data_IF_236045017866
#
_entry.id   IF_236045017866
#
_cell.length_a   1.000
_cell.length_b   1.000
_cell.length_c   1.000
_cell.angle_alpha   90.00
_cell.angle_beta   90.00
_cell.angle_gamma   90.00
#
_symmetry.space_group_name_H-M   'P 1'
#
loop_
_entity.id
_entity.type
_entity.pdbx_description
1 polymer ?
#
# COMPACT_ATOMS: atom_id res chain seq x y z
N UNK A 1 21.59 16.60 -20.10
CA UNK A 1 20.59 15.62 -20.30
C UNK A 1 19.20 15.47 -19.97
N UNK A 2 18.25 15.73 -20.08
CA UNK A 2 16.67 16.08 -19.54
C UNK A 2 16.69 15.06 -18.50
N UNK A 3 15.72 15.22 -17.74
CA UNK A 3 15.17 13.86 -17.14
C UNK A 3 14.56 12.62 -17.59
N UNK A 4 13.84 13.14 -18.85
CA UNK A 4 13.03 11.89 -19.98
C UNK A 4 14.02 11.57 -20.61
N UNK A 5 15.45 11.76 -20.73
CA UNK A 5 16.86 11.40 -21.65
C UNK A 5 17.46 10.24 -20.83
N UNK A 6 17.44 10.61 -18.96
CA UNK A 6 18.02 10.08 -17.96
C UNK A 6 17.17 8.53 -17.92
N UNK A 7 15.89 8.64 -18.25
CA UNK A 7 14.87 7.35 -18.22
C UNK A 7 14.96 6.73 -18.93
N UNK A 8 14.94 7.04 -20.30
CA UNK A 8 15.03 6.51 -21.31
C UNK A 8 16.70 5.51 -21.27
N UNK A 9 17.80 6.49 -21.15
CA UNK A 9 19.11 5.64 -20.79
C UNK A 9 18.85 4.51 -19.47
N UNK A 10 18.28 5.20 -18.54
CA UNK A 10 18.36 3.79 -17.73
C UNK A 10 17.03 3.16 -17.88
N UNK A 11 15.91 3.15 -18.53
CA UNK A 11 15.17 1.75 -18.76
C UNK A 11 15.27 0.76 -19.64
N UNK A 12 16.53 0.04 -20.34
CA UNK A 12 17.15 -0.63 -21.22
C UNK A 12 17.70 -1.49 -19.75
N UNK A 13 17.83 -1.14 -18.76
CA UNK A 13 18.80 -1.98 -17.67
C UNK A 13 17.31 -2.55 -16.89
N UNK A 14 16.29 -2.21 -17.05
CA UNK A 14 15.33 -2.36 -16.30
C UNK A 14 14.08 -3.50 -17.03
N UNK A 15 14.54 -3.70 -18.55
CA UNK A 15 13.90 -4.39 -18.97
C UNK A 15 13.40 -5.97 -18.58
N UNK A 16 12.50 -6.82 -18.90
CA UNK A 16 12.73 -8.10 -18.62
C UNK A 16 13.60 -8.77 -20.16
N UNK A 17 13.57 -9.85 -20.27
CA UNK A 17 13.88 -10.95 -21.40
C UNK A 17 13.02 -10.55 -22.76
N UNK A 18 11.41 -10.20 -22.15
CA UNK A 18 10.82 -10.25 -23.64
C UNK A 18 10.46 -8.33 -24.10
N UNK A 19 11.39 -7.40 -23.44
CA UNK A 19 11.40 -6.26 -23.07
C UNK A 19 11.00 -5.37 -22.96
N UNK A 20 10.14 -6.14 -21.53
CA UNK A 20 8.60 -5.57 -21.41
C UNK A 20 9.95 -4.40 -19.24
N UNK A 21 8.55 -3.78 -19.04
CA UNK A 21 8.82 -3.69 -17.81
C UNK A 21 7.49 -3.77 -16.86
N UNK A 22 7.95 -3.85 -15.55
CA UNK A 22 6.46 -4.00 -14.60
C UNK A 22 6.41 -2.91 -14.35
N UNK A 23 4.64 -2.87 -14.19
CA UNK A 23 4.29 -1.67 -13.77
C UNK A 23 4.23 -1.45 -12.04
N UNK A 24 4.32 -0.26 -11.79
CA UNK A 24 4.98 0.41 -10.40
C UNK A 24 4.51 -0.76 -9.24
N UNK A 25 2.54 -1.36 -9.18
CA UNK A 25 2.30 -1.73 -8.38
C UNK A 25 2.90 -3.43 -8.28
N UNK A 26 3.46 -3.68 -9.24
CA UNK A 26 4.03 -5.31 -9.73
C UNK A 26 5.73 -4.84 -9.39
N UNK A 27 5.86 -3.66 -9.30
CA UNK A 27 7.66 -3.65 -9.07
C UNK A 27 7.88 -3.17 -7.65
N UNK A 28 6.86 -2.75 -7.15
CA UNK A 28 6.62 -1.76 -5.32
C UNK A 28 5.47 -2.12 -5.41
N UNK A 29 4.99 -3.42 -4.62
CA UNK A 29 3.75 -3.74 -4.22
C UNK A 29 3.63 -2.97 -2.59
N UNK A 30 4.60 -3.20 -1.97
CA UNK A 30 4.54 -2.35 -0.63
C UNK A 30 4.65 -0.54 -0.39
N UNK A 31 4.70 -0.17 -1.91
CA UNK A 31 4.64 1.08 -2.00
C UNK A 31 3.15 1.20 -1.92
N UNK A 32 2.07 1.65 -0.70
CA UNK A 32 1.47 2.47 -0.98
C UNK A 32 0.94 3.34 -2.14
N UNK A 33 -0.21 3.68 -2.21
CA UNK A 33 -0.33 4.85 -3.82
C UNK A 33 0.22 6.31 -3.53
N UNK A 34 -0.20 6.80 -2.38
CA UNK A 34 0.38 7.97 -1.41
C UNK A 34 1.02 7.83 -0.98
N UNK A 35 2.40 7.10 -0.63
CA UNK A 35 3.65 7.23 -0.12
C UNK A 35 4.51 7.94 -0.45
N UNK A 36 5.00 8.70 0.60
CA UNK A 36 6.68 9.51 -0.06
C UNK A 36 7.56 9.15 -0.99
N UNK A 37 7.55 7.67 -1.12
CA UNK A 37 8.50 6.91 -1.75
C UNK A 37 8.28 6.92 -3.22
N UNK A 38 7.27 7.47 -3.91
CA UNK A 38 6.93 7.62 -5.44
C UNK A 38 7.36 8.79 -5.73
N UNK A 39 7.90 10.13 -4.44
CA UNK A 39 7.82 11.25 -5.20
C UNK A 39 9.34 11.32 -4.57
N UNK A 40 10.10 10.22 -3.74
CA UNK A 40 11.93 10.41 -4.26
C UNK A 40 12.21 9.08 -3.56
N UNK A 41 13.00 9.23 -4.93
CA UNK A 41 13.90 8.12 -4.74
C UNK A 41 13.36 7.02 -5.70
N UNK A 42 13.44 5.14 -5.41
CA UNK A 42 13.38 4.30 -6.27
C UNK A 42 12.03 4.66 -6.54
N UNK A 43 11.04 4.81 -6.23
CA UNK A 43 9.74 4.98 -6.52
C UNK A 43 9.51 5.73 -7.93
N UNK A 44 9.92 7.01 -7.54
CA UNK A 44 9.93 8.10 -8.72
C UNK A 44 10.35 7.87 -10.08
N UNK A 45 11.82 7.81 -9.76
CA UNK A 45 13.34 7.03 -10.48
C UNK A 45 12.12 5.76 -11.66
N UNK A 46 11.33 5.02 -11.37
CA UNK A 46 10.82 4.19 -11.29
C UNK A 46 9.52 4.44 -12.42
N UNK A 47 9.05 5.23 -11.80
CA UNK A 47 7.15 6.17 -12.20
C UNK A 47 8.28 6.51 -13.65
N UNK A 48 9.38 7.43 -13.42
CA UNK A 48 9.85 8.07 -14.75
C UNK A 48 10.20 7.28 -16.15
N UNK A 49 10.89 6.42 -15.46
CA UNK A 49 11.44 4.91 -16.38
C UNK A 49 9.86 4.35 -16.91
N UNK A 50 8.48 4.35 -15.99
CA UNK A 50 7.29 3.26 -16.54
C UNK A 50 7.00 4.78 -17.71
N UNK A 51 6.38 5.51 -17.18
CA UNK A 51 5.93 6.52 -18.46
C UNK A 51 6.89 6.64 -19.52
N UNK A 52 7.97 6.61 -19.47
CA UNK A 52 8.53 6.78 -21.08
C UNK A 52 8.45 5.36 -21.52
N UNK A 53 8.64 4.04 -21.22
CA UNK A 53 8.42 3.03 -21.56
C UNK A 53 6.57 2.90 -22.20
N UNK A 54 5.83 3.41 -21.49
CA UNK A 54 4.72 3.72 -21.96
C UNK A 54 4.38 4.56 -23.58
N UNK A 55 5.31 5.41 -23.18
CA UNK A 55 5.39 6.49 -24.53
C UNK A 55 5.57 5.78 -25.56
N UNK A 56 6.72 4.00 -25.64
CA UNK A 56 6.75 3.52 -26.78
C UNK A 56 5.62 2.39 -27.04
N UNK A 57 5.01 2.44 -26.21
CA UNK A 57 3.75 1.76 -26.69
C UNK A 57 2.86 2.22 -27.28
N UNK A 58 1.99 1.58 -28.82
CA UNK A 58 1.19 1.92 -28.75
C UNK A 58 -0.28 2.58 -28.51
N UNK A 59 -0.72 3.93 -28.59
CA UNK A 59 -1.80 4.11 -27.56
C UNK A 59 -3.09 3.54 -28.03
N UNK A 60 -3.37 2.47 -28.52
CA UNK A 60 -4.44 2.06 -28.75
C UNK A 60 -4.71 1.00 -27.36
N UNK A 61 -6.31 0.88 -27.03
CA UNK A 61 -6.67 0.51 -25.88
C UNK A 61 -6.21 -1.40 -26.04
N UNK A 62 -6.05 -2.28 -27.05
CA UNK A 62 -5.76 -3.44 -27.33
C UNK A 62 -4.12 -3.58 -26.92
N UNK A 63 -3.27 -2.58 -27.49
CA UNK A 63 -1.57 -2.94 -27.16
C UNK A 63 -1.85 -2.86 -25.55
N UNK A 64 -2.79 -1.30 -24.93
CA UNK A 64 -2.57 -1.21 -23.43
C UNK A 64 -3.44 -2.22 -22.72
N UNK A 65 -4.12 -2.76 -23.22
CA UNK A 65 -4.73 -3.97 -21.88
C UNK A 65 -3.83 -5.37 -22.64
N UNK A 66 -3.38 -5.77 -23.41
CA UNK A 66 -2.03 -6.60 -23.89
C UNK A 66 -0.97 -6.50 -22.73
N UNK A 67 -0.31 -5.56 -22.56
CA UNK A 67 0.64 -5.02 -21.44
C UNK A 67 0.06 -5.11 -20.28
N UNK A 68 -1.03 -4.68 -19.45
CA UNK A 68 -1.24 -4.43 -18.40
C UNK A 68 -1.75 -6.09 -18.06
N UNK A 69 -2.16 -6.76 -18.81
CA UNK A 69 -2.43 -8.14 -19.02
C UNK A 69 -1.29 -9.43 -18.27
N UNK A 70 0.04 -9.03 -18.95
CA UNK A 70 1.24 -9.41 -18.73
C UNK A 70 1.70 -9.95 -17.10
N UNK A 71 1.47 -8.88 -16.83
CA UNK A 71 1.43 -8.49 -15.16
C UNK A 71 0.43 -8.69 -14.08
N UNK A 72 0.88 -8.77 -12.87
CA UNK A 72 -0.52 -8.94 -11.65
C UNK A 72 -1.23 -8.00 -12.01
N UNK A 73 -2.58 -7.84 -11.55
CA UNK A 73 -3.86 -6.68 -11.78
C UNK A 73 -3.12 -6.01 -10.92
N UNK A 74 -3.64 -4.42 -11.26
CA UNK A 74 -3.65 -3.22 -10.16
C UNK A 74 -4.32 -3.37 -8.94
N UNK A 75 -3.48 -2.66 -8.00
CA UNK A 75 -4.73 -2.79 -7.03
C UNK A 75 -6.18 -1.76 -7.21
N UNK A 76 -7.11 -1.82 -6.36
CA UNK A 76 -8.03 -1.37 -6.48
C UNK A 76 -8.14 0.69 -6.72
N UNK A 77 -7.26 0.97 -5.60
CA UNK A 77 -6.84 2.04 -5.22
C UNK A 77 -5.96 2.46 -6.89
N UNK A 78 -5.32 1.99 -7.40
CA UNK A 78 -4.71 2.49 -8.68
C UNK A 78 -5.61 2.57 -9.84
N UNK A 79 -6.80 2.24 -9.56
CA UNK A 79 -7.94 2.26 -10.88
C UNK A 79 -7.68 3.42 -12.19
N UNK A 80 -8.16 4.46 -11.19
CA UNK A 80 -7.38 5.71 -12.16
C UNK A 80 -5.86 5.51 -13.18
N UNK A 81 -4.60 5.52 -12.40
CA UNK A 81 -3.96 4.83 -13.09
C UNK A 81 -3.60 4.19 -14.01
N UNK A 82 -4.75 2.73 -14.17
CA UNK A 82 -4.75 1.87 -15.21
C UNK A 82 -5.68 2.37 -16.39
N UNK A 83 -6.70 3.60 -15.53
CA UNK A 83 -7.52 4.44 -16.64
C UNK A 83 -6.64 5.06 -17.76
N UNK A 84 -5.45 6.37 -17.12
CA UNK A 84 -4.80 6.79 -17.83
C UNK A 84 -3.91 5.71 -18.71
N UNK A 85 -3.44 4.94 -18.32
CA UNK A 85 -2.45 3.75 -19.28
C UNK A 85 -3.51 3.64 -20.47
N UNK A 86 -4.82 3.27 -20.34
CA UNK A 86 -5.42 3.06 -21.73
C UNK A 86 -5.87 3.97 -22.56
N UNK A 87 -6.25 5.27 -21.74
CA UNK A 87 -6.64 6.51 -22.66
C UNK A 87 -6.04 7.23 -22.40
N UNK A 88 -4.79 7.25 -23.13
CA UNK A 88 -3.51 8.24 -22.76
C UNK A 88 -3.89 9.83 -23.23
N UNK A 89 -4.82 10.18 -24.31
CA UNK A 89 -5.47 10.78 -25.11
C UNK A 89 -6.40 11.81 -24.00
N UNK A 90 -6.55 11.30 -22.94
CA UNK A 90 -7.48 11.65 -22.12
C UNK A 90 -6.95 12.45 -21.03
N UNK A 91 -5.75 12.15 -20.73
CA UNK A 91 -4.78 13.20 -19.52
C UNK A 91 -4.76 14.54 -20.00
N UNK A 92 -5.68 15.23 -19.29
CA UNK A 92 -5.22 16.71 -20.00
C UNK A 92 -3.90 17.02 -19.58
N UNK A 93 -3.40 17.62 -20.36
CA UNK A 93 -2.68 18.94 -21.11
C UNK A 93 -2.25 19.97 -20.26
N UNK A 94 -2.90 20.23 -18.63
CA UNK A 94 -3.03 20.84 -17.60
C UNK A 94 -1.51 21.44 -17.17
N UNK A 95 -0.66 20.80 -17.80
CA UNK A 95 1.04 21.64 -17.24
C UNK A 95 1.20 22.29 -18.13
N UNK A 96 0.54 23.26 -19.12
CA UNK A 96 0.61 24.50 -19.54
C UNK A 96 0.07 25.48 -18.72
N UNK A 97 1.40 26.53 -17.49
CA UNK A 97 1.74 27.24 -17.35
C UNK A 97 0.90 28.51 -17.62
N UNK A 98 0.05 28.44 -18.67
CA UNK A 98 -0.98 29.90 -18.62
C UNK A 98 -2.46 29.82 -17.88
N UNK A 99 -2.25 31.00 -16.81
CA UNK A 99 -3.59 31.85 -16.20
C UNK A 99 -5.12 31.71 -17.68
N UNK A 100 -5.79 31.11 -17.02
CA UNK A 100 -7.07 31.73 -17.22
C UNK A 100 -7.99 30.30 -16.93
N UNK A 101 -8.27 31.38 -15.49
CA UNK A 101 -10.04 31.04 -15.20
C UNK A 101 -10.84 30.77 -16.21
N UNK A 102 -11.39 29.53 -16.47
CA UNK A 102 -12.52 29.15 -16.99
C UNK A 102 -13.06 27.86 -16.16
N UNK A 103 -13.95 27.70 -15.54
CA UNK A 103 -14.37 26.55 -14.80
C UNK A 103 -14.95 26.00 -15.49
N UNK A 104 -14.59 24.78 -16.40
CA UNK A 104 -15.01 23.81 -17.25
C UNK A 104 -14.82 22.88 -16.65
N UNK A 105 -16.28 22.70 -15.97
CA UNK A 105 -16.75 21.26 -15.72
C UNK A 105 -15.88 19.51 -15.86
N UNK A 106 -14.50 19.56 -15.28
CA UNK A 106 -13.88 17.96 -15.73
C UNK A 106 -14.91 16.88 -14.85
N UNK A 107 -15.02 15.95 -16.47
CA UNK A 107 -15.66 15.09 -15.72
C UNK A 107 -14.27 13.78 -14.80
N UNK A 108 -13.46 14.49 -14.30
CA UNK A 108 -12.94 14.23 -13.10
C UNK A 108 -13.84 13.96 -11.76
N UNK A 109 -14.35 14.70 -11.89
CA UNK A 109 -15.39 15.15 -10.57
C UNK A 109 -16.21 14.38 -10.40
N UNK A 110 -17.17 13.63 -11.19
CA UNK A 110 -18.55 12.44 -10.87
C UNK A 110 -18.20 11.56 -10.60
N UNK A 111 -18.33 11.40 -8.83
CA UNK A 111 -18.16 10.52 -8.14
C UNK A 111 -18.56 9.06 -9.14
N UNK A 112 -19.95 9.35 -9.81
CA UNK A 112 -20.28 8.51 -10.21
C UNK A 112 -19.69 7.60 -11.49
N UNK A 113 -19.30 8.37 -12.41
CA UNK A 113 -17.73 8.02 -13.62
C UNK A 113 -17.17 7.62 -13.03
N UNK A 114 -16.14 7.74 -11.69
CA UNK A 114 -15.44 7.27 -11.54
C UNK A 114 -15.04 5.66 -10.95
N UNK A 115 -17.44 5.66 -9.95
CA UNK A 115 -17.19 4.13 -10.36
C UNK A 115 -17.90 3.10 -11.14
N UNK A 116 -18.12 3.95 -12.13
CA UNK A 116 -18.35 3.26 -13.29
C UNK A 116 -17.21 2.55 -14.24
N UNK A 117 -16.33 3.53 -14.14
CA UNK A 117 -14.53 3.45 -14.69
C UNK A 117 -13.97 1.87 -13.59
N UNK A 118 -14.16 2.38 -12.55
CA UNK A 118 -13.29 1.28 -11.18
C UNK A 118 -14.31 -0.12 -12.10
N UNK A 119 -15.35 -0.06 -11.69
CA UNK A 119 -16.63 -1.48 -12.21
C UNK A 119 -15.96 -2.18 -13.45
N UNK A 120 -16.03 -1.45 -14.56
CA UNK A 120 -15.39 -1.78 -15.58
C UNK A 120 -14.12 -2.57 -15.78
N UNK A 121 -12.85 -1.74 -15.15
CA UNK A 121 -11.49 -2.10 -15.01
C UNK A 121 -12.33 -3.63 -13.93
N UNK A 122 -12.76 -3.76 -12.83
CA UNK A 122 -13.13 -4.88 -12.38
C UNK A 122 -13.69 -6.13 -13.25
N UNK A 123 -14.46 -5.87 -13.73
CA UNK A 123 -15.07 -6.46 -15.07
C UNK A 123 -14.08 -7.37 -15.74
N UNK A 124 -12.83 -6.33 -16.52
CA UNK A 124 -11.77 -6.86 -17.02
C UNK A 124 -10.60 -7.42 -16.76
N UNK A 125 -10.63 -7.99 -14.93
CA UNK A 125 -9.90 -7.80 -14.43
C UNK A 125 -8.23 -7.13 -14.64
N UNK A 126 -8.61 -6.16 -14.69
CA UNK A 126 -7.25 -5.45 -14.77
C UNK A 126 -6.83 -4.85 -13.72
N UNK A 127 -8.11 -3.90 -12.52
CA UNK A 127 -7.85 -4.13 -11.54
C UNK A 127 -8.00 -5.48 -10.23
N UNK A 128 -8.10 -5.29 -9.00
CA UNK A 128 -8.08 -6.44 -8.11
C UNK A 128 -8.40 -6.22 -6.93
N UNK A 129 -9.04 -6.59 -5.70
CA UNK A 129 -8.74 -6.37 -4.33
C UNK A 129 -7.64 -7.33 -3.90
N UNK A 130 -6.87 -6.72 -2.57
CA UNK A 130 -5.85 -7.50 -2.20
C UNK A 130 -5.05 -8.10 -2.70
N UNK A 131 -4.47 -7.43 -4.32
CA UNK A 131 -3.64 -8.14 -5.15
C UNK A 131 -2.07 -7.72 -4.77
N UNK A 132 -2.00 -6.56 -3.91
CA UNK A 132 -0.72 -6.35 -3.67
C UNK A 132 0.51 -6.83 -2.55
N UNK A 133 -0.72 -7.24 -1.36
CA UNK A 133 0.14 -8.94 -0.84
C UNK A 133 0.38 -10.07 -1.58
N UNK A 134 -0.85 -10.36 -1.99
CA UNK A 134 0.15 -11.80 -3.35
C UNK A 134 0.92 -11.37 -4.24
N UNK A 135 1.14 -10.94 -4.90
CA UNK A 135 2.01 -9.87 -5.93
C UNK A 135 3.64 -9.98 -4.90
N UNK A 136 3.10 -8.71 -3.43
CA UNK A 136 4.60 -8.73 -2.83
C UNK A 136 5.09 -10.39 -2.33
N UNK A 137 4.28 -11.31 -1.76
CA UNK A 137 4.45 -12.71 -1.95
C UNK A 137 5.44 -13.67 -2.76
N UNK A 138 4.63 -13.30 -3.73
CA UNK A 138 5.09 -13.98 -5.26
C UNK A 138 6.96 -13.05 -5.35
N UNK A 139 6.60 -12.38 -5.08
CA UNK A 139 8.30 -11.39 -4.77
C UNK A 139 9.54 -12.31 -4.11
N UNK A 140 8.74 -13.42 -3.01
CA UNK A 140 9.78 -13.78 -1.97
C UNK A 140 9.91 -15.31 -1.84
N UNK A 141 11.21 -15.32 -1.61
CA UNK A 141 12.35 -16.51 -1.88
C UNK A 141 11.94 -16.85 -0.61
N UNK A 142 11.21 -16.92 0.18
CA UNK A 142 11.55 -17.16 1.92
C UNK A 142 10.85 -15.83 2.52
N UNK A 143 10.67 -16.65 4.22
CA UNK A 143 10.37 -15.22 5.26
C UNK A 143 11.32 -14.25 5.40
N UNK A 144 11.54 -12.60 4.43
CA UNK A 144 12.28 -12.14 4.68
C UNK A 144 11.76 -10.76 6.07
N UNK A 145 13.25 -11.01 6.85
CA UNK A 145 12.74 -10.81 8.34
C UNK A 145 12.71 -9.29 8.76
N UNK A 146 11.93 -8.84 9.45
CA UNK A 146 11.88 -7.04 9.33
C UNK A 146 13.32 -6.66 10.03
N UNK A 147 13.75 -7.26 11.08
CA UNK A 147 14.81 -6.82 11.63
C UNK A 147 16.39 -7.07 10.45
N UNK A 148 15.94 -7.59 9.35
CA UNK A 148 17.51 -7.27 8.49
C UNK A 148 17.78 -6.09 8.05
N UNK A 149 16.11 -4.80 8.02
CA UNK A 149 16.28 -3.89 7.70
C UNK A 149 16.61 -2.89 8.84
N UNK A 150 15.42 -2.81 9.56
CA UNK A 150 15.09 -2.42 11.08
C UNK A 150 15.58 -2.93 12.24
N UNK A 151 16.10 -2.17 12.60
CA UNK A 151 17.14 -2.39 13.96
C UNK A 151 16.12 -2.47 15.11
N UNK A 152 15.16 -1.32 14.96
CA UNK A 152 14.09 -1.70 16.39
C UNK A 152 12.49 -1.94 15.64
N UNK A 153 11.68 -2.74 16.15
CA UNK A 153 10.43 -2.80 15.66
C UNK A 153 9.12 -1.27 15.88
N UNK A 154 9.97 -0.49 16.39
CA UNK A 154 9.42 0.77 16.54
C UNK A 154 9.51 1.36 14.87
N UNK A 155 10.96 1.12 14.05
CA UNK A 155 10.90 2.03 13.14
C UNK A 155 10.50 1.13 12.00
N UNK A 156 10.06 -0.44 11.99
CA UNK A 156 9.69 -1.24 11.10
C UNK A 156 8.22 -0.97 11.11
N UNK A 157 7.30 -0.87 11.93
CA UNK A 157 5.94 0.04 12.52
C UNK A 157 5.66 1.47 11.32
N UNK A 158 7.18 2.07 11.66
CA UNK A 158 6.57 3.84 11.43
C UNK A 158 7.00 3.43 9.83
N UNK A 159 8.18 3.02 9.48
CA UNK A 159 8.91 3.41 7.59
C UNK A 159 8.43 2.32 7.02
N UNK A 160 8.15 1.21 7.40
CA UNK A 160 7.69 0.21 6.63
C UNK A 160 6.40 -0.72 6.93
N UNK A 161 5.35 0.38 7.58
CA UNK A 161 4.18 -0.34 7.86
C UNK A 161 3.69 -1.33 6.87
N UNK A 162 3.47 -1.13 5.72
CA UNK A 162 3.04 -1.98 5.00
C UNK A 162 3.34 -3.30 4.03
N UNK A 163 4.44 -3.45 4.24
CA UNK A 163 5.51 -4.41 4.17
C UNK A 163 5.68 -4.85 5.24
N UNK A 164 5.75 -4.52 6.48
CA UNK A 164 5.44 -5.11 7.83
C UNK A 164 4.08 -5.70 8.12
N UNK A 165 3.03 -4.74 7.52
CA UNK A 165 1.59 -5.97 7.24
C UNK A 165 1.73 -7.22 6.41
N UNK A 166 2.37 -6.73 5.08
CA UNK A 166 2.49 -8.15 4.67
C UNK A 166 3.13 -9.42 5.16
N UNK A 167 4.20 -8.62 5.69
CA UNK A 167 5.15 -9.70 6.42
C UNK A 167 4.20 -10.51 7.53
N UNK A 168 3.61 -9.75 8.08
CA UNK A 168 2.65 -9.92 9.57
C UNK A 168 1.38 -11.09 8.85
N UNK A 169 0.95 -11.16 7.39
CA UNK A 169 -0.15 -11.57 7.44
C UNK A 169 0.86 -13.47 6.70
N UNK A 170 1.76 -13.40 6.17
CA UNK A 170 2.52 -14.42 5.43
C UNK A 170 3.20 -15.13 7.07
N UNK A 171 3.33 -14.87 7.90
CA UNK A 171 4.24 -15.34 8.98
C UNK A 171 2.88 -15.95 10.00
N UNK A 172 1.62 -15.17 10.08
CA UNK A 172 0.09 -15.83 10.68
C UNK A 172 -0.35 -17.31 9.62
N UNK A 173 -0.02 -17.25 8.41
CA UNK A 173 -0.04 -18.47 7.24
C UNK A 173 0.72 -19.37 7.83
N UNK A 174 2.02 -19.55 8.04
CA UNK A 174 3.20 -19.83 8.68
C UNK A 174 2.58 -20.75 9.88
N UNK A 175 2.46 -19.96 10.66
CA UNK A 175 1.74 -20.30 12.09
C UNK A 175 0.95 -21.45 12.42
N UNK A 176 -0.09 -21.23 11.67
CA UNK A 176 -1.82 -21.88 11.10
C UNK A 176 -0.49 -23.41 10.31
N UNK A 177 0.37 -23.39 10.32
CA UNK A 177 1.21 -25.05 9.80
C UNK A 177 1.51 -25.52 10.45
N UNK A 178 1.93 -27.03 10.60
CA UNK A 178 2.36 -27.90 11.65
C UNK A 178 3.40 -27.78 11.73
N UNK A 179 4.65 -26.96 11.55
CA UNK A 179 6.26 -26.65 11.34
C UNK A 179 6.26 -25.45 11.41
N UNK A 180 5.83 -24.66 12.27
CA UNK A 180 6.46 -23.02 12.61
C UNK A 180 7.40 -23.10 14.00
N UNK A 181 8.47 -23.09 12.95
CA UNK A 181 9.54 -22.48 14.23
C UNK A 181 10.16 -21.12 13.83
N UNK A 182 9.94 -19.86 14.24
CA UNK A 182 10.95 -18.32 14.26
C UNK A 182 12.18 -18.69 14.37
N UNK A 183 12.99 -17.88 13.54
CA UNK A 183 14.31 -17.77 13.79
C UNK A 183 14.57 -16.85 15.09
N UNK A 184 16.05 -17.11 16.20
CA UNK A 184 16.26 -16.55 16.75
C UNK A 184 15.80 -14.88 16.56
N UNK A 185 14.83 -14.71 17.42
CA UNK A 185 14.79 -13.04 17.89
C UNK A 185 15.91 -12.07 17.87
N UNK A 186 16.14 -10.91 17.09
CA UNK A 186 17.68 -10.17 17.88
C UNK A 186 16.88 -9.43 19.14
N UNK A 187 18.25 -9.03 20.34
CA UNK A 187 18.00 -8.06 21.07
C UNK A 187 16.55 -7.52 21.34
N UNK A 188 16.80 -6.28 20.13
CA UNK A 188 16.20 -5.02 20.08
C UNK A 188 15.03 -5.07 19.58
N UNK A 189 14.56 -6.98 19.15
CA UNK A 189 12.94 -7.11 18.74
C UNK A 189 12.79 -7.87 20.22
N UNK A 190 13.29 -8.22 21.02
CA UNK A 190 12.73 -9.29 22.17
C UNK A 190 11.53 -9.05 22.59
N UNK A 191 11.11 -7.42 22.66
CA UNK A 191 9.67 -7.68 23.65
C UNK A 191 8.51 -7.99 21.84
N UNK A 192 8.87 -8.48 21.02
CA UNK A 192 8.22 -9.16 20.12
C UNK A 192 8.31 -10.26 19.93
N UNK A 193 8.87 -11.35 20.70
CA UNK A 193 8.86 -12.68 20.33
C UNK A 193 8.25 -13.34 20.66
N UNK A 194 7.92 -12.99 22.18
CA UNK A 194 6.62 -14.17 22.32
C UNK A 194 5.15 -14.12 21.22
N UNK A 195 4.74 -12.90 20.71
CA UNK A 195 3.81 -12.81 19.82
C UNK A 195 4.06 -12.96 18.41
N UNK A 196 5.44 -12.63 18.03
CA UNK A 196 5.91 -13.52 17.13
C UNK A 196 5.42 -15.30 16.92
N UNK A 197 6.46 -15.58 18.10
CA UNK A 197 6.34 -17.36 18.30
C UNK A 197 5.03 -18.02 18.49
N UNK A 198 3.69 -17.60 19.73
CA UNK A 198 2.67 -17.84 20.00
C UNK A 198 1.45 -17.57 18.92
N UNK A 199 1.72 -15.90 18.85
CA UNK A 199 0.40 -15.30 18.32
C UNK A 199 -0.05 -14.85 19.12
N UNK A 200 0.14 -14.74 20.62
CA UNK A 200 -0.52 -13.59 21.19
C UNK A 200 0.39 -12.86 21.31
N UNK A 201 -0.40 -11.57 21.83
CA UNK A 201 0.20 -10.53 21.49
C UNK A 201 0.55 -10.18 23.21
N UNK A 202 -0.04 -10.77 23.85
CA UNK A 202 -0.28 -10.52 25.52
C UNK A 202 -0.96 -9.31 25.93
N UNK A 203 -0.23 -8.33 26.85
CA UNK A 203 -0.85 -6.79 27.23
C UNK A 203 -0.31 -6.15 26.26
N UNK A 204 -1.10 -5.64 25.64
CA UNK A 204 -0.98 -3.64 24.32
C UNK A 204 -0.61 -2.76 25.82
N UNK A 205 0.50 -1.98 25.55
CA UNK A 205 0.74 -0.64 26.38
C UNK A 205 0.46 0.48 25.07
N UNK A 206 -0.73 1.16 25.04
CA UNK A 206 -1.35 1.96 24.21
C UNK A 206 -0.35 3.38 24.22
N UNK A 207 0.70 3.81 24.82
CA UNK A 207 1.10 4.69 25.09
C UNK A 207 2.39 3.94 24.61
N UNK A 208 3.02 3.31 23.96
CA UNK A 208 3.71 2.37 23.37
C UNK A 208 3.53 2.28 21.76
N UNK A 209 2.57 3.60 21.25
CA UNK A 209 1.70 3.15 20.00
C UNK A 209 2.56 1.95 18.95
N UNK A 210 3.67 2.78 18.79
CA UNK A 210 4.25 1.72 17.58
C UNK A 210 4.83 0.68 17.91
N UNK A 211 5.67 0.13 19.03
CA UNK A 211 5.86 -1.18 19.53
C UNK A 211 4.93 -2.11 19.42
N UNK A 212 3.58 -1.36 20.28
CA UNK A 212 1.99 -2.13 20.45
C UNK A 212 1.56 -2.76 19.31
N UNK A 213 2.04 -1.70 17.93
CA UNK A 213 1.40 -1.89 16.78
C UNK A 213 2.47 -3.37 15.59
N UNK A 214 3.70 -2.88 16.54
CA UNK A 214 4.87 -4.19 16.31
C UNK A 214 4.23 -5.33 16.36
N UNK A 215 3.85 -5.51 17.66
CA UNK A 215 3.57 -6.71 18.61
C UNK A 215 2.69 -7.32 17.96
N UNK A 216 1.61 -6.46 17.42
CA UNK A 216 0.36 -7.08 16.97
C UNK A 216 0.72 -7.48 15.66
N UNK A 217 1.64 -6.85 14.68
CA UNK A 217 2.05 -7.32 13.31
C UNK A 217 2.65 -8.66 14.05
N UNK A 218 3.37 -8.72 14.52
CA UNK A 218 4.17 -9.62 15.32
C UNK A 218 3.39 -11.24 15.17
N UNK A 219 2.11 -10.99 16.05
CA UNK A 219 0.98 -11.81 16.58
C UNK A 219 0.59 -12.08 15.15
N UNK A 220 0.00 -11.42 13.90
CA UNK A 220 -0.13 -11.79 12.82
C UNK A 220 -1.93 -10.91 12.52
N UNK A 221 -2.13 -10.03 13.56
CA UNK A 221 -3.54 -9.32 13.68
C UNK A 221 -3.42 -7.95 13.98
N UNK A 222 -4.31 -7.17 13.99
CA UNK A 222 -4.41 -5.75 14.21
C UNK A 222 -5.35 -5.29 15.03
N UNK A 223 -5.89 -4.72 16.07
CA UNK A 223 -6.80 -4.77 16.99
C UNK A 223 -7.41 -3.17 16.77
N UNK A 224 -8.66 -3.08 17.01
CA UNK A 224 -8.75 -1.26 16.75
C UNK A 224 -8.58 -0.66 17.94
N UNK A 225 -8.81 0.55 17.97
CA UNK A 225 -8.56 1.60 19.34
C UNK A 225 -9.82 0.88 20.17
N UNK A 226 -10.78 1.32 19.76
CA UNK A 226 -12.08 0.48 20.16
C UNK A 226 -12.09 -0.64 21.43
N UNK A 227 -11.18 -1.66 20.44
CA UNK A 227 -11.39 -2.91 20.90
C UNK A 227 -10.38 -2.98 22.62
N UNK A 228 -9.10 -1.82 21.99
CA UNK A 228 -8.73 -1.26 23.60
C UNK A 228 -9.41 -1.02 24.63
N UNK A 229 -10.50 -0.30 24.26
CA UNK A 229 -10.96 0.90 25.36
C UNK A 229 -10.71 2.10 24.65
N UNK A 230 -10.12 2.39 24.02
CA UNK A 230 -9.59 3.67 23.55
C UNK A 230 -11.01 4.90 22.68
N UNK A 231 -10.58 6.10 22.98
CA UNK A 231 -11.15 6.92 22.36
C UNK A 231 -10.59 7.76 21.22
N UNK A 232 -11.61 8.47 20.18
CA UNK A 232 -10.55 9.77 19.82
C UNK A 232 -9.91 10.87 20.47
N UNK A 233 -10.02 10.83 21.90
CA UNK A 233 -9.60 11.93 22.52
C UNK A 233 -8.19 11.44 22.64
N UNK A 234 -7.66 9.90 22.61
CA UNK A 234 -6.60 9.38 22.76
C UNK A 234 -5.74 9.59 21.93
N UNK A 235 -5.99 10.01 20.60
CA UNK A 235 -5.54 10.62 19.23
C UNK A 235 -4.38 11.97 19.75
N UNK A 236 -3.29 11.98 19.46
CA UNK A 236 -2.62 12.96 19.80
C UNK A 236 -1.86 13.56 18.61
N UNK A 237 -2.40 13.15 17.34
CA UNK A 237 -1.70 13.68 16.16
C UNK A 237 -0.33 13.93 16.22
N UNK A 238 0.64 13.02 17.11
CA UNK A 238 1.66 13.11 17.23
C UNK A 238 3.13 12.61 16.19
N UNK A 239 4.19 13.49 15.94
CA UNK A 239 5.45 12.38 15.32
C UNK A 239 6.04 11.62 15.79
N UNK A 240 6.19 11.79 16.96
CA UNK A 240 7.39 11.46 18.00
C UNK A 240 6.82 10.20 17.71
N UNK A 241 8.36 9.50 18.37
CA UNK A 241 8.55 7.31 18.05
C UNK A 241 7.66 7.67 19.42
N UNK A 242 7.54 8.30 20.36
CA UNK A 242 6.59 7.73 21.42
C UNK A 242 4.83 8.03 21.20
N UNK A 243 4.50 8.10 20.06
CA UNK A 243 3.28 8.10 19.57
C UNK A 243 2.09 7.28 20.26
N UNK A 244 0.90 7.14 20.60
CA UNK A 244 -0.19 6.63 20.99
C UNK A 244 -0.55 5.83 19.96
N UNK A 245 -1.41 4.40 20.37
CA UNK A 245 -1.76 3.42 19.57
C UNK A 245 -2.93 4.08 19.04
N UNK A 246 -3.95 4.72 18.90
CA UNK A 246 -4.62 5.71 18.38
C UNK A 246 -3.92 6.29 16.70
N UNK A 247 -2.69 6.67 16.89
CA UNK A 247 -1.72 7.27 15.83
C UNK A 247 -1.20 6.13 15.40
N UNK A 248 -0.66 5.51 15.88
CA UNK A 248 0.16 4.35 15.24
C UNK A 248 -1.22 3.20 14.04
N UNK A 249 -2.39 3.23 14.85
CA UNK A 249 -3.28 2.48 14.15
C UNK A 249 -3.71 3.08 12.35
N UNK A 250 -3.99 4.27 13.07
CA UNK A 250 -3.72 5.36 11.72
C UNK A 250 -3.00 5.15 10.87
N UNK A 251 -2.01 5.11 11.07
CA UNK A 251 -0.87 5.16 10.19
C UNK A 251 -0.87 3.68 9.22
N UNK A 252 -1.68 2.42 10.46
CA UNK A 252 -1.29 1.12 9.78
C UNK A 252 -2.73 1.40 8.58
N UNK A 253 -3.29 1.60 9.06
CA UNK A 253 -4.94 1.69 8.04
C UNK A 253 -4.60 2.54 7.00
N UNK A 254 -3.96 3.81 7.02
CA UNK A 254 -3.92 4.20 5.87
C UNK A 254 -2.97 3.62 4.49
N UNK A 255 -1.91 2.08 5.49
CA UNK A 255 -1.12 1.45 4.52
C UNK A 255 -1.46 0.49 4.39
N UNK A 256 -2.58 -0.28 4.92
CA UNK A 256 -2.87 -1.83 4.90
C UNK A 256 -3.80 -2.49 3.39
N UNK A 257 -4.84 -1.51 3.37
CA UNK A 257 -5.53 -1.30 2.60
C UNK A 257 -5.51 -1.11 0.98
N UNK A 258 -5.77 -2.19 0.14
CA UNK A 258 -5.90 -1.79 -1.54
C UNK A 258 -7.23 -1.37 -1.82
N UNK A 259 -8.26 -1.55 -0.72
CA UNK A 259 -10.00 -1.19 -1.34
C UNK A 259 -11.07 -1.01 0.03
N UNK A 260 -12.23 -0.46 -0.35
CA UNK A 260 -12.74 -0.17 0.58
C UNK A 260 -13.61 -1.05 1.35
N UNK A 261 -13.53 -2.06 0.51
CA UNK A 261 -14.35 -3.92 0.93
C UNK A 261 -13.61 -4.27 1.70
N UNK A 262 -12.05 -4.21 1.93
CA UNK A 262 -10.53 -4.62 2.71
C UNK A 262 -11.08 -4.21 3.81
N UNK A 263 -11.24 -2.61 4.07
CA UNK A 263 -11.85 -2.02 4.64
C UNK A 263 -12.86 -1.90 5.30
N UNK A 264 -13.83 -2.19 4.98
CA UNK A 264 -15.75 -2.51 5.44
C UNK A 264 -15.26 -3.70 6.41
N UNK A 265 -14.70 -4.64 5.68
CA UNK A 265 -14.64 -6.53 6.33
C UNK A 265 -13.97 -6.01 7.66
N UNK A 266 -12.65 -5.37 7.90
CA UNK A 266 -12.40 -5.20 9.14
C UNK A 266 -12.70 -3.91 10.02
N UNK A 267 -13.47 -3.35 9.29
CA UNK A 267 -14.71 -2.31 10.76
C UNK A 267 -15.74 -3.03 11.26
N UNK A 268 -16.10 -4.15 10.15
CA UNK A 268 -17.11 -4.80 10.89
C UNK A 268 -16.89 -6.01 11.77
N UNK A 269 -15.56 -6.54 11.12
CA UNK A 269 -15.21 -7.96 12.18
C UNK A 269 -14.75 -7.10 13.41
N UNK A 270 -14.28 -5.81 13.34
CA UNK A 270 -13.46 -5.28 14.96
C UNK A 270 -14.87 -4.50 15.37
N UNK A 271 -16.44 -4.65 14.68
CA UNK A 271 -17.25 -4.20 15.22
C UNK A 271 -17.01 -2.91 15.83
N UNK A 272 -17.12 -1.06 14.71
CA UNK A 272 -16.49 -0.65 14.81
C UNK A 272 -17.82 0.83 15.35
N UNK A 273 -17.72 0.99 16.68
CA UNK A 273 -18.92 2.25 17.07
C UNK A 273 -18.96 3.02 16.20
N UNK A 274 -19.87 3.60 16.41
CA UNK A 274 -20.57 4.68 15.26
C UNK A 274 -19.64 6.26 15.21
N UNK A 275 -19.34 6.60 16.73
CA UNK A 275 -18.48 7.46 16.93
C UNK A 275 -17.07 7.74 16.36
N UNK A 276 -16.90 6.14 14.96
CA UNK A 276 -15.58 6.24 14.68
C UNK A 276 -15.70 6.30 13.24
N UNK A 277 -16.70 6.28 12.38
CA UNK A 277 -17.31 6.56 11.26
C UNK A 277 -16.32 7.51 10.59
N UNK A 278 -16.93 8.56 10.97
CA UNK A 278 -16.67 10.24 10.40
C UNK A 278 -14.75 10.10 10.04
N UNK A 279 -14.32 9.53 11.42
CA UNK A 279 -12.77 9.49 11.94
C UNK A 279 -12.03 8.46 10.57
N UNK A 280 -12.77 7.74 10.50
CA UNK A 280 -12.18 6.39 9.39
C UNK A 280 -12.33 6.88 8.03
N UNK A 281 -13.51 7.20 7.88
CA UNK A 281 -13.61 8.58 6.46
C UNK A 281 -13.16 9.33 6.36
N UNK A 282 -12.10 9.66 6.97
CA UNK A 282 -11.24 10.78 6.87
C UNK A 282 -9.79 10.26 6.90
N UNK A 283 -9.87 9.66 7.94
CA UNK A 283 -8.06 9.34 7.80
C UNK A 283 -7.92 8.32 6.69
N UNK A 284 -8.80 7.20 6.70
CA UNK A 284 -8.00 6.38 5.83
C UNK A 284 -8.49 6.24 3.87
N UNK A 285 -7.54 6.36 3.42
CA UNK A 285 -7.72 6.68 1.75
C UNK A 285 -8.91 5.76 0.96
N UNK A 286 -8.97 4.75 1.75
CA UNK A 286 -9.86 3.72 0.49
C UNK A 286 -11.31 3.74 1.22
N UNK A 287 -11.58 4.66 2.36
CA UNK A 287 -12.94 4.60 2.74
C UNK A 287 -14.47 5.18 1.89
#
# INVERSE_FOLDING_TARGET
MSWKESCRTRLREHLDARGDLAPPWARFPDYERHTLGWRMGAGEDWMGMWSVFLEQLAPDPETRIAYLRRHPPAPVSWADVVHEVLFPAERSDDDSDEDDSDEGDSDEDDPTAAAQRRSALLEQGLIASDVAFATWLGQQTGVSWPWARCPAPEDAARYNTRELWFWSRQVAELRRGSEWTPPGVPESWRACAQALETGDVGTIEPRRGLLSLARLLCAGQVQAPWQLGLSLADFADSFDDDMGYVDAFRLWGMSAFDDALQLRRYLEATRMPPGWRDWVAEQFPVA
#
